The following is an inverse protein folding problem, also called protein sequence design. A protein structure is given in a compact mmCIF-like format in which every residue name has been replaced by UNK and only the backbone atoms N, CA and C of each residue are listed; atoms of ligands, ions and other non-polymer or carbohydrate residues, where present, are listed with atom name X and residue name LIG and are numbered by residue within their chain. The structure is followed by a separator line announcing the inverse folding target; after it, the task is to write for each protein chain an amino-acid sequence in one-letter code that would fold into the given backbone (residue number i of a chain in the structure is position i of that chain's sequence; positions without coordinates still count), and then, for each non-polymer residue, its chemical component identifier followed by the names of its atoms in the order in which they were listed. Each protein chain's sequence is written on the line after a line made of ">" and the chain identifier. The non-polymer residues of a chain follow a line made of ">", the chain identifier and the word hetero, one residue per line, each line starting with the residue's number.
data_IF_533398097526
#
_entry.id   IF_533398097526
#
_cell.length_a   1.000
_cell.length_b   1.000
_cell.length_c   1.000
_cell.angle_alpha   90.00
_cell.angle_beta   90.00
_cell.angle_gamma   90.00
#
_symmetry.space_group_name_H-M   'P 1'
#
loop_
_entity.id
_entity.type
_entity.pdbx_description
1 polymer ?
#
# COMPACT_ATOMS: atom_id res chain seq x y z
N UNK A 1 -6.52 -18.33 -29.49
CA UNK A 1 -7.80 -17.67 -28.04
C UNK A 1 -6.92 -16.79 -27.61
N UNK A 2 -6.06 -16.34 -27.08
CA UNK A 2 -5.10 -15.16 -26.16
C UNK A 2 -4.25 -14.09 -26.67
N UNK A 3 -4.80 -13.61 -27.63
CA UNK A 3 -4.38 -12.18 -28.29
C UNK A 3 -5.53 -11.39 -27.92
N UNK A 4 -5.97 -10.92 -26.84
CA UNK A 4 -6.97 -9.97 -26.33
C UNK A 4 -6.34 -8.96 -26.93
N UNK A 5 -7.18 -8.29 -27.85
CA UNK A 5 -6.40 -6.88 -28.84
C UNK A 5 -6.17 -5.41 -27.65
N UNK A 6 -4.79 -5.13 -27.07
CA UNK A 6 -4.29 -4.43 -26.59
C UNK A 6 -5.34 -2.53 -27.25
N UNK A 7 -5.70 -2.13 -26.38
CA UNK A 7 -6.61 -0.88 -26.34
C UNK A 7 -5.31 -0.18 -26.31
N UNK A 8 -5.75 0.61 -27.76
CA UNK A 8 -4.70 1.60 -28.04
C UNK A 8 -5.46 2.74 -28.06
N UNK A 9 -5.28 4.16 -27.56
CA UNK A 9 -6.03 4.88 -27.16
C UNK A 9 -4.95 6.06 -27.79
N UNK A 10 -5.70 7.44 -28.25
CA UNK A 10 -4.83 8.53 -28.48
C UNK A 10 -4.85 9.55 -27.60
N UNK A 11 -4.66 10.23 -27.52
CA UNK A 11 -4.06 11.39 -26.65
C UNK A 11 -3.25 12.54 -27.04
N UNK A 12 -3.10 13.55 -26.67
CA UNK A 12 -1.75 14.80 -26.48
C UNK A 12 -0.36 13.67 -25.59
N UNK A 13 1.21 14.20 -26.31
CA UNK A 13 1.77 14.04 -25.93
C UNK A 13 1.89 14.56 -24.20
N UNK A 14 1.56 15.53 -23.98
CA UNK A 14 1.12 16.14 -22.61
C UNK A 14 0.70 15.49 -21.33
N UNK A 15 -0.62 14.65 -22.46
CA UNK A 15 -1.59 13.92 -21.35
C UNK A 15 -1.06 12.73 -21.46
N UNK A 16 -0.39 11.98 -22.57
CA UNK A 16 0.50 10.86 -22.13
C UNK A 16 1.42 10.69 -20.88
N UNK A 17 2.28 11.47 -20.80
CA UNK A 17 3.36 12.10 -19.75
C UNK A 17 2.51 12.12 -18.71
N UNK A 18 1.62 12.82 -18.55
CA UNK A 18 0.96 13.27 -17.34
C UNK A 18 0.12 11.80 -16.52
N UNK A 19 -0.62 11.26 -17.37
CA UNK A 19 -0.87 9.85 -17.24
C UNK A 19 -0.18 8.78 -16.72
N UNK A 20 1.02 8.84 -17.09
CA UNK A 20 2.49 7.67 -16.43
C UNK A 20 2.44 8.13 -15.26
N UNK A 21 2.63 9.10 -15.05
CA UNK A 21 2.83 10.23 -13.19
C UNK A 21 1.53 9.22 -12.38
N UNK A 22 0.07 9.93 -13.35
CA UNK A 22 -1.29 9.88 -12.89
C UNK A 22 -0.79 8.67 -11.96
N UNK A 23 -0.75 7.64 -12.97
CA UNK A 23 -1.14 5.74 -12.57
C UNK A 23 -0.10 5.40 -11.67
N UNK A 24 1.21 5.84 -11.77
CA UNK A 24 2.37 5.22 -10.45
C UNK A 24 1.69 5.88 -8.95
N UNK A 25 1.48 7.38 -9.65
CA UNK A 25 1.08 8.08 -8.07
C UNK A 25 0.10 7.17 -7.33
N UNK A 26 -1.22 6.94 -8.09
CA UNK A 26 -2.59 5.98 -7.67
C UNK A 26 -2.34 5.16 -6.86
N UNK A 27 -1.18 4.01 -7.67
CA UNK A 27 -0.68 2.62 -7.42
C UNK A 27 0.17 3.01 -6.57
N UNK A 28 1.01 3.91 -5.69
CA UNK A 28 1.44 4.43 -4.60
C UNK A 28 0.49 4.32 -3.65
N UNK A 29 -0.58 5.77 -3.42
CA UNK A 29 -1.03 5.55 -3.36
C UNK A 29 -2.20 4.57 -2.62
N UNK A 30 -2.95 3.75 -3.56
CA UNK A 30 -3.31 2.42 -2.79
C UNK A 30 -2.18 1.45 -1.88
N UNK A 31 -0.87 1.63 -2.10
CA UNK A 31 -0.12 0.53 -1.30
C UNK A 31 -0.20 1.00 0.27
N UNK A 32 0.20 2.45 0.00
CA UNK A 32 0.31 3.19 1.12
C UNK A 32 -1.04 3.58 1.99
N UNK A 33 -1.90 3.14 1.34
CA UNK A 33 -3.50 3.26 2.11
C UNK A 33 -3.41 2.13 2.48
N UNK A 34 -3.85 1.22 2.05
CA UNK A 34 -3.76 -0.39 2.68
C UNK A 34 -2.85 -0.85 3.65
N UNK A 35 -1.65 -0.03 3.66
CA UNK A 35 -0.34 -0.36 4.53
C UNK A 35 -0.49 0.14 6.34
N UNK A 36 -1.10 1.56 5.75
CA UNK A 36 -1.67 2.15 6.99
C UNK A 36 -2.77 1.56 7.85
N UNK A 37 -3.64 0.70 6.86
CA UNK A 37 -5.00 0.85 8.03
C UNK A 37 -4.72 -0.97 8.24
N UNK A 38 -3.41 -1.54 7.47
CA UNK A 38 -3.13 -2.51 8.18
C UNK A 38 -2.05 -2.67 8.95
N UNK A 39 -1.38 -1.64 9.23
CA UNK A 39 -0.90 -1.25 10.66
C UNK A 39 -1.92 -1.02 11.87
N UNK A 40 -2.85 -0.17 11.95
CA UNK A 40 -4.02 -0.19 12.56
C UNK A 40 -4.73 -1.14 13.07
N UNK A 41 -5.14 -2.11 11.86
CA UNK A 41 -5.82 -3.28 12.15
C UNK A 41 -5.36 -4.19 13.25
N UNK A 42 -3.84 -4.81 12.72
CA UNK A 42 -3.31 -5.73 13.34
C UNK A 42 -3.05 -4.70 14.67
N UNK A 43 -3.25 -3.41 15.34
CA UNK A 43 -2.55 -2.76 16.50
C UNK A 43 -4.31 -2.99 17.31
N UNK A 44 -5.05 -2.79 16.77
CA UNK A 44 -6.65 -3.41 17.39
C UNK A 44 -7.03 -4.77 17.34
N UNK A 45 -6.24 -5.94 16.96
CA UNK A 45 -6.73 -7.32 17.02
C UNK A 45 -7.51 -7.37 16.05
N UNK A 46 -7.83 -6.58 14.85
CA UNK A 46 -8.55 -6.63 13.05
C UNK A 46 -7.77 -7.60 12.82
N UNK A 47 -8.52 -8.46 11.63
CA UNK A 47 -7.63 -9.15 10.48
C UNK A 47 -7.83 -8.50 9.16
N UNK A 48 -6.73 -7.74 9.03
CA UNK A 48 -6.97 -6.63 8.02
C UNK A 48 -7.19 -6.98 6.58
N UNK A 49 -7.07 -9.02 6.26
CA UNK A 49 -6.89 -9.40 5.17
C UNK A 49 -8.83 -9.74 5.03
N UNK A 50 -9.56 -9.98 5.91
CA UNK A 50 -10.67 -10.29 6.27
C UNK A 50 -11.39 -9.31 5.71
N UNK A 51 -11.13 -7.89 6.00
CA UNK A 51 -12.18 -6.64 6.00
C UNK A 51 -11.09 -5.71 4.38
N UNK A 52 -9.98 -6.15 4.09
CA UNK A 52 -9.41 -5.58 2.83
C UNK A 52 -10.29 -6.51 1.11
N UNK A 53 -10.68 -7.94 1.60
CA UNK A 53 -11.16 -8.70 0.76
C UNK A 53 -13.03 -8.66 0.09
N UNK A 54 -13.14 -7.75 1.55
CA UNK A 54 -14.37 -7.09 1.21
C UNK A 54 -14.38 -6.14 0.97
N UNK A 55 -13.45 -4.77 1.06
CA UNK A 55 -13.13 -3.72 0.60
C UNK A 55 -13.47 -3.89 -1.08
N UNK A 56 -12.49 -4.91 -1.62
CA UNK A 56 -12.41 -4.47 -2.41
C UNK A 56 -13.46 -5.51 -3.77
N UNK A 57 -14.27 -5.86 -3.08
CA UNK A 57 -15.86 -6.83 -3.27
C UNK A 57 -17.05 -5.23 -3.47
N UNK A 58 -16.83 -4.60 -2.53
CA UNK A 58 -17.55 -3.21 -2.25
C UNK A 58 -17.20 -2.29 -2.74
N UNK A 59 -16.45 -1.31 -3.19
CA UNK A 59 -15.60 -0.22 -3.26
C UNK A 59 -15.90 -0.12 -4.70
N UNK A 60 -16.39 1.13 -5.22
CA UNK A 60 -16.59 1.41 -6.30
C UNK A 60 -15.67 1.49 -7.51
N UNK A 61 -15.55 0.53 -9.23
CA UNK A 61 -15.05 0.89 -9.78
C UNK A 61 -12.91 1.04 -9.65
N UNK A 62 -12.77 -0.05 -9.73
CA UNK A 62 -11.07 -0.35 -9.86
C UNK A 62 -11.13 -1.58 -10.59
N UNK A 63 -10.03 -1.31 -11.81
CA UNK A 63 -9.78 -1.98 -12.75
C UNK A 63 -8.89 -3.36 -12.13
N UNK A 64 -7.82 -2.98 -11.23
CA UNK A 64 -7.34 -4.44 -10.39
C UNK A 64 -7.57 -3.87 -9.00
N UNK A 65 -8.92 -4.69 -8.36
CA UNK A 65 -8.92 -4.31 -7.17
C UNK A 65 -7.97 -4.88 -6.39
N UNK A 66 -7.53 -5.45 -6.48
CA UNK A 66 -6.46 -6.40 -4.97
C UNK A 66 -5.40 -5.99 -5.44
N UNK A 67 -4.84 -4.93 -6.31
CA UNK A 67 -3.72 -3.99 -6.38
C UNK A 67 -3.55 -3.18 -4.89
N UNK A 68 -2.98 -3.66 -4.21
CA UNK A 68 -2.07 -2.23 -3.14
C UNK A 68 -2.90 -3.27 -1.51
N UNK A 69 -3.64 -3.98 -1.81
CA UNK A 69 -4.25 -5.14 -0.24
C UNK A 69 -2.85 -5.88 -0.16
N UNK A 70 -2.34 -6.18 -1.23
CA UNK A 70 -0.93 -7.93 -0.80
C UNK A 70 -0.63 -7.21 -0.10
N UNK A 71 0.14 -7.96 1.12
CA UNK A 71 0.97 -7.93 2.18
C UNK A 71 2.29 -7.65 1.95
N UNK A 72 2.77 -6.45 0.69
CA UNK A 72 4.74 -6.65 0.72
C UNK A 72 5.15 -5.51 0.95
N UNK A 73 4.89 -5.23 1.98
CA UNK A 73 5.15 -3.80 2.79
C UNK A 73 5.19 -2.67 2.19
N UNK A 74 6.17 -1.73 2.52
CA UNK A 74 5.98 -0.41 1.58
C UNK A 74 6.46 -0.73 0.02
N UNK A 75 6.03 -0.16 -0.92
CA UNK A 75 6.07 0.42 -1.95
C UNK A 75 7.76 0.71 -2.62
N UNK A 76 8.42 -0.22 -3.28
CA UNK A 76 9.79 -0.32 -4.05
C UNK A 76 10.25 -0.23 -5.26
N UNK A 77 10.74 -0.44 -5.71
CA UNK A 77 11.37 -0.59 -7.10
C UNK A 77 11.88 0.86 -7.37
N UNK A 78 12.02 0.95 -9.15
CA UNK A 78 12.35 2.14 -9.65
C UNK A 78 11.52 3.22 -9.68
N UNK A 79 10.21 2.70 -9.87
CA UNK A 79 9.20 3.70 -10.98
C UNK A 79 8.19 4.17 -9.71
N UNK A 80 8.12 3.63 -8.80
CA UNK A 80 7.18 4.18 -7.78
C UNK A 80 7.78 5.45 -7.02
N UNK A 81 8.86 5.06 -6.02
CA UNK A 81 9.73 5.91 -5.32
C UNK A 81 10.22 6.94 -6.45
N UNK A 82 10.71 6.98 -7.40
CA UNK A 82 11.19 8.24 -8.26
C UNK A 82 10.50 8.83 -8.40
N UNK A 83 8.91 7.98 -9.36
CA UNK A 83 7.82 9.35 -9.91
C UNK A 83 7.12 10.03 -8.53
N UNK A 84 6.64 9.26 -7.34
CA UNK A 84 6.06 10.01 -6.51
C UNK A 84 6.63 11.03 -6.09
N UNK A 85 8.17 11.64 -5.95
CA UNK A 85 9.31 11.88 -5.15
C UNK A 85 9.16 12.86 -6.38
N UNK A 86 9.75 13.09 -7.72
CA UNK A 86 9.85 13.85 -8.66
C UNK A 86 8.59 14.45 -8.87
N UNK A 87 7.41 14.08 -8.93
CA UNK A 87 6.26 14.67 -9.40
C UNK A 87 5.97 15.75 -8.21
N UNK A 88 5.94 15.27 -7.08
CA UNK A 88 5.82 16.45 -5.90
C UNK A 88 6.65 17.52 -5.89
N UNK A 89 7.69 17.35 -6.50
CA UNK A 89 8.91 18.37 -5.96
C UNK A 89 8.89 19.19 -7.53
N UNK A 90 8.21 18.56 -8.83
CA UNK A 90 7.96 19.30 -9.90
C UNK A 90 6.30 20.59 -9.76
N UNK A 91 5.43 19.54 -9.00
CA UNK A 91 3.61 20.43 -8.56
C UNK A 91 4.47 21.77 -8.08
N UNK A 92 5.34 21.28 -6.94
CA UNK A 92 5.45 22.76 -6.04
C UNK A 92 6.68 23.72 -6.34
N UNK A 93 7.49 23.35 -7.85
CA UNK A 93 8.66 24.49 -8.18
C UNK A 93 8.41 24.80 -9.67
N UNK A 94 7.07 24.30 -10.52
CA UNK A 94 7.03 24.44 -11.86
C UNK A 94 5.39 24.97 -11.59
N UNK A 95 4.60 23.75 -10.87
CA UNK A 95 3.06 24.33 -10.97
C UNK A 95 2.31 25.42 -9.88
N UNK A 96 3.55 25.49 -9.18
CA UNK A 96 3.59 26.34 -7.80
C UNK A 96 2.27 25.67 -7.01
N UNK A 97 2.03 24.42 -6.79
CA UNK A 97 0.80 23.85 -6.29
C UNK A 97 1.35 22.46 -5.28
N UNK A 98 0.96 22.59 -4.14
CA UNK A 98 1.58 21.60 -2.88
C UNK A 98 0.23 20.69 -3.36
N UNK A 99 0.63 19.14 -2.95
CA UNK A 99 -0.04 18.29 -3.12
C UNK A 99 0.09 17.44 -1.49
N UNK A 100 -0.84 17.68 -0.73
CA UNK A 100 -0.85 17.28 0.46
C UNK A 100 -1.71 16.44 0.92
N UNK A 101 -1.96 14.95 -0.09
CA UNK A 101 -2.00 13.72 0.13
C UNK A 101 -1.24 13.00 -0.86
N UNK A 102 -0.41 13.23 -1.89
CA UNK A 102 0.79 12.69 -2.68
C UNK A 102 2.01 12.64 -1.67
N UNK A 103 2.24 13.82 -0.20
CA UNK A 103 2.95 14.51 0.41
C UNK A 103 2.89 13.12 1.55
N UNK A 104 1.66 12.74 2.28
CA UNK A 104 1.38 12.02 3.02
C UNK A 104 1.53 10.52 2.57
N UNK A 105 1.27 10.01 1.54
CA UNK A 105 1.41 8.82 0.69
C UNK A 105 2.92 8.55 0.74
N UNK A 106 3.75 9.58 0.13
CA UNK A 106 5.41 9.18 0.64
C UNK A 106 5.85 9.23 1.66
N UNK A 107 5.26 9.59 2.36
CA UNK A 107 5.40 9.92 4.31
C UNK A 107 5.52 8.79 4.79
N UNK A 108 4.23 7.83 4.48
CA UNK A 108 3.80 6.54 5.02
C UNK A 108 4.59 5.41 4.35
N UNK A 109 4.57 5.80 3.38
CA UNK A 109 5.48 4.62 2.67
C UNK A 109 7.15 5.05 3.27
N UNK A 110 8.09 6.18 3.82
CA UNK A 110 9.52 5.99 4.16
C UNK A 110 9.24 6.07 5.92
N UNK A 111 7.80 6.29 6.54
CA UNK A 111 7.71 5.41 8.02
C UNK A 111 7.79 3.93 8.16
N UNK A 112 7.06 3.14 7.38
CA UNK A 112 6.52 1.94 7.48
C UNK A 112 8.63 1.13 6.95
N UNK A 113 8.98 1.87 5.85
CA UNK A 113 10.40 1.34 5.87
C UNK A 113 11.30 1.44 6.53
N UNK A 114 11.47 2.55 7.33
CA UNK A 114 12.12 2.75 9.00
C UNK A 114 11.51 1.68 10.01
N UNK A 115 10.47 1.44 10.03
CA UNK A 115 10.16 0.30 11.21
C UNK A 115 10.20 -0.83 10.35
N UNK A 116 10.25 -1.35 9.42
CA UNK A 116 10.59 -2.91 8.48
C UNK A 116 12.26 -3.09 8.69
N UNK A 117 13.02 -1.81 8.89
CA UNK A 117 14.63 -1.76 8.85
C UNK A 117 15.26 -1.84 10.42
N UNK A 118 14.59 -1.68 11.45
CA UNK A 118 14.99 -1.84 12.85
C UNK A 118 14.61 -3.04 13.26
N UNK A 119 15.64 -3.32 14.01
CA UNK A 119 16.31 -5.09 14.50
C UNK A 119 14.37 -5.58 15.11
N UNK A 120 14.12 -6.89 14.61
CA UNK A 120 12.90 -6.99 15.54
C UNK A 120 13.35 -7.73 16.36
N UNK A 121 13.15 -6.81 18.17
CA UNK A 121 13.81 -6.98 18.91
C UNK A 121 12.72 -8.41 19.70
N UNK A 122 12.91 -9.26 19.68
CA UNK A 122 12.17 -10.96 19.80
C UNK A 122 11.52 -10.46 21.21
N UNK A 123 10.00 -10.03 21.05
CA UNK A 123 9.31 -10.14 22.37
C UNK A 123 9.02 -10.94 22.16
N UNK A 124 9.74 -12.97 22.84
CA UNK A 124 8.93 -13.55 22.85
C UNK A 124 7.46 -13.49 23.78
N UNK A 125 6.30 -13.64 23.50
CA UNK A 125 5.45 -13.79 24.32
C UNK A 125 5.23 -15.22 25.47
N UNK A 126 5.69 -15.55 26.02
CA UNK A 126 5.55 -16.93 26.69
C UNK A 126 4.15 -17.18 25.89
N UNK A 127 4.00 -18.51 25.61
CA UNK A 127 2.94 -19.32 25.65
C UNK A 127 2.41 -19.63 26.57
N UNK A 128 1.16 -18.73 26.91
CA UNK A 128 0.11 -19.09 28.04
C UNK A 128 -0.72 -20.10 27.22
N UNK A 129 -0.51 -20.94 27.40
CA UNK A 129 -1.62 -22.41 27.56
C UNK A 129 -0.83 -23.39 26.87
N UNK A 130 -0.65 -24.01 28.23
CA UNK A 130 -0.71 -25.60 28.27
C UNK A 130 -0.14 -25.93 29.57
N UNK A 131 -0.96 -25.61 30.99
CA UNK A 131 -1.36 -25.99 31.68
C UNK A 131 -2.91 -26.34 32.55
N UNK A 132 -3.81 -26.65 31.73
CA UNK A 132 -5.16 -27.67 32.33
C UNK A 132 -5.21 -28.78 31.90
N UNK A 133 -3.83 -29.74 32.19
CA UNK A 133 -4.62 -31.30 31.55
C UNK A 133 -3.73 -31.66 32.83
N UNK A 134 -3.83 -31.59 33.84
CA UNK A 134 -2.95 -32.63 34.77
C UNK A 134 -3.83 -32.72 35.95
N UNK A 135 -5.03 -32.13 36.10
CA UNK A 135 -5.92 -32.58 37.62
C UNK A 135 -7.04 -33.27 36.91
N UNK A 136 -6.63 -34.94 37.00
CA UNK A 136 -7.23 -35.82 36.21
C UNK A 136 -6.29 -37.38 35.77
N UNK A 137 -5.84 -37.76 36.96
CA UNK A 137 -5.80 -38.83 37.30
C UNK A 137 -4.50 -39.13 38.38
N UNK A 138 -5.36 -39.58 39.52
CA UNK A 138 -4.38 -39.73 40.88
C UNK A 138 -4.06 -38.92 41.73
#
# INVERSE_FOLDING_TARGET
>A
PYAKKCQIVSVTPKEAEMQKYVHNLWNATKISFFNEIRALSEKTGINPDAIFRLTIKSAEASWNPEYGIRNFGPYGGSCLPKDTVAFLHWSKNHAQTDLPLLRSVIKVNENLRKELAQPKISSAQPAIGDKMHEIRNN
#
